data_IF_311144943617
#
_entry.id   IF_311144943617
#
_cell.length_a   1.000
_cell.length_b   1.000
_cell.length_c   1.000
_cell.angle_alpha   90.00
_cell.angle_beta   90.00
_cell.angle_gamma   90.00
#
_symmetry.space_group_name_H-M   'P 1'
#
loop_
_entity.id
_entity.type
_entity.pdbx_description
1 polymer ?
#
# COMPACT_ATOMS: atom_id res chain seq x y z
N UNK A 1 -12.64 63.10 0.45
CA UNK A 1 -12.92 61.91 -0.65
C UNK A 1 -11.52 60.87 -0.23
N UNK A 2 -12.32 59.32 0.10
CA UNK A 2 -11.76 58.21 0.80
C UNK A 2 -11.96 56.96 -0.28
N UNK A 3 -11.26 56.30 -1.23
CA UNK A 3 -11.57 55.46 -2.07
C UNK A 3 -12.14 53.93 -1.53
N UNK A 4 -13.70 54.28 -1.76
CA UNK A 4 -14.08 52.80 -1.27
C UNK A 4 -14.27 51.63 -2.59
N UNK A 5 -13.47 51.73 -3.95
CA UNK A 5 -13.98 50.95 -4.90
C UNK A 5 -12.64 49.96 -4.82
N UNK A 6 -11.59 50.31 -4.26
CA UNK A 6 -10.19 49.33 -4.22
C UNK A 6 -9.89 48.50 -3.40
N UNK A 7 -10.51 48.73 -2.24
CA UNK A 7 -10.87 47.42 -1.01
C UNK A 7 -11.45 46.47 -1.55
N UNK A 8 -12.82 46.67 -2.03
CA UNK A 8 -14.07 45.69 -2.45
C UNK A 8 -12.98 45.03 -3.57
N UNK A 9 -12.63 45.51 -4.56
CA UNK A 9 -11.95 44.74 -5.19
C UNK A 9 -10.79 44.13 -5.07
N UNK A 10 -9.78 44.13 -3.57
CA UNK A 10 -8.87 43.57 -3.12
C UNK A 10 -9.35 42.53 -2.69
N UNK A 11 -10.39 41.94 -1.65
CA UNK A 11 -11.21 41.29 -1.07
C UNK A 11 -11.68 40.30 -2.10
N UNK A 12 -12.69 40.69 -3.17
CA UNK A 12 -12.99 39.66 -3.89
C UNK A 12 -11.74 38.53 -4.88
N UNK A 13 -10.43 39.80 -5.30
CA UNK A 13 -9.46 38.72 -5.68
C UNK A 13 -8.63 38.12 -4.88
N UNK A 14 -8.60 38.36 -3.43
CA UNK A 14 -8.31 37.68 -2.70
C UNK A 14 -9.18 36.38 -1.71
N UNK A 15 -10.30 36.16 -2.09
CA UNK A 15 -11.66 35.36 -2.03
C UNK A 15 -11.70 33.99 -3.03
N UNK A 16 -11.51 34.40 -4.24
CA UNK A 16 -11.14 33.81 -5.14
C UNK A 16 -9.89 32.99 -5.43
N UNK A 17 -8.63 33.53 -4.68
CA UNK A 17 -7.58 33.32 -4.67
C UNK A 17 -7.24 31.81 -3.41
N UNK A 18 -7.73 32.71 -2.36
CA UNK A 18 -7.50 31.44 -1.50
C UNK A 18 -8.90 30.18 -1.72
N UNK A 19 -9.93 30.84 -2.10
CA UNK A 19 -10.75 29.34 -2.77
C UNK A 19 -10.13 28.69 -3.53
N UNK A 20 -9.29 28.93 -4.78
CA UNK A 20 -8.49 28.49 -5.96
C UNK A 20 -7.72 27.25 -5.29
N UNK A 21 -6.49 27.84 -3.92
CA UNK A 21 -5.80 26.87 -3.57
C UNK A 21 -6.11 26.05 -2.36
N UNK A 22 -7.42 26.46 -1.64
CA UNK A 22 -8.16 25.35 -1.15
C UNK A 22 -8.29 24.76 -1.92
N UNK A 23 -9.08 24.77 -3.46
CA UNK A 23 -9.24 23.54 -4.65
C UNK A 23 -8.33 22.69 -4.66
N UNK A 24 -6.95 23.41 -5.23
CA UNK A 24 -5.37 22.69 -5.44
C UNK A 24 -5.45 22.07 -4.72
N UNK A 25 -5.44 22.52 -3.41
CA UNK A 25 -4.49 21.71 -2.06
C UNK A 25 -5.81 20.39 -1.89
N UNK A 26 -6.55 20.70 -2.61
CA UNK A 26 -7.92 19.45 -1.82
C UNK A 26 -7.81 18.20 -2.96
N UNK A 27 -7.39 18.99 -3.98
CA UNK A 27 -7.13 17.93 -5.60
C UNK A 27 -5.57 16.98 -5.64
N UNK A 28 -4.59 17.76 -4.77
CA UNK A 28 -3.18 17.42 -4.45
C UNK A 28 -2.91 16.26 -3.31
N UNK A 29 -4.05 16.82 -2.69
CA UNK A 29 -4.23 15.70 -1.33
C UNK A 29 -4.87 14.35 -1.60
N UNK A 30 -5.25 13.63 -2.17
CA UNK A 30 -5.76 12.60 -2.53
C UNK A 30 -5.08 11.31 -3.14
N UNK A 31 -3.97 12.10 -3.79
CA UNK A 31 -3.51 10.84 -4.57
C UNK A 31 -2.11 10.44 -3.47
N UNK A 32 -2.06 10.42 -1.85
CA UNK A 32 -1.11 10.12 -1.28
C UNK A 32 -1.49 9.02 -0.44
N UNK A 33 -2.83 8.49 -0.48
CA UNK A 33 -2.97 7.09 -0.25
C UNK A 33 -2.72 5.47 -0.30
N UNK A 34 -1.87 5.49 -1.55
CA UNK A 34 -1.28 4.74 -1.63
C UNK A 34 0.57 3.53 -1.38
N UNK A 35 -0.25 3.97 -0.27
CA UNK A 35 1.19 3.54 0.87
C UNK A 35 1.41 1.71 0.28
N UNK A 36 2.70 1.23 -0.07
CA UNK A 36 3.11 0.15 -0.43
C UNK A 36 3.52 -0.41 1.43
N UNK A 37 2.76 -0.80 1.64
CA UNK A 37 2.60 -1.72 2.75
C UNK A 37 3.55 -2.98 2.72
N UNK A 38 3.79 -3.33 1.85
CA UNK A 38 4.73 -4.71 1.63
C UNK A 38 6.16 -4.59 1.43
N UNK A 39 6.93 -4.99 1.84
CA UNK A 39 8.71 -5.00 1.23
C UNK A 39 9.00 -5.62 -0.21
N UNK A 40 9.74 -5.18 -0.94
CA UNK A 40 9.91 -6.16 -2.22
C UNK A 40 11.66 -6.68 -2.31
N UNK A 41 11.54 -8.09 -1.94
CA UNK A 41 12.90 -8.63 -1.87
C UNK A 41 13.71 -8.01 -2.62
N UNK A 42 14.96 -7.64 -1.94
CA UNK A 42 16.30 -7.70 -2.37
C UNK A 42 17.33 -8.86 -2.31
N UNK A 43 18.29 -8.75 -2.83
CA UNK A 43 19.50 -9.41 -3.01
C UNK A 43 19.99 -9.89 -0.92
N UNK A 44 19.81 -9.20 -0.61
CA UNK A 44 20.32 -9.14 1.08
C UNK A 44 19.59 -10.29 1.57
N UNK A 45 18.39 -10.43 1.32
CA UNK A 45 17.40 -11.62 2.06
C UNK A 45 17.39 -12.84 1.39
N UNK A 46 18.66 -13.06 0.35
CA UNK A 46 18.64 -14.60 -0.10
C UNK A 46 19.71 -15.24 0.93
N UNK A 47 19.24 -16.55 0.94
CA UNK A 47 19.76 -17.48 1.73
C UNK A 47 20.21 -18.44 0.91
N UNK A 48 20.98 -19.39 1.36
CA UNK A 48 21.54 -20.76 0.61
C UNK A 48 20.06 -21.63 0.39
N UNK A 49 19.28 -21.31 0.92
CA UNK A 49 17.97 -22.17 0.75
C UNK A 49 16.98 -21.53 -0.07
N UNK A 50 16.90 -20.66 -0.66
CA UNK A 50 15.92 -19.44 -0.77
C UNK A 50 16.81 -18.60 -2.23
N UNK A 51 15.77 -18.47 -3.46
CA UNK A 51 16.65 -17.71 -4.26
C UNK A 51 15.54 -16.28 -4.18
N UNK A 52 16.48 -14.96 -4.76
CA UNK A 52 15.50 -14.07 -4.78
C UNK A 52 14.46 -14.30 -5.90
N UNK A 53 14.34 -15.20 -6.96
CA UNK A 53 12.98 -15.65 -7.76
C UNK A 53 12.04 -15.96 -6.87
N UNK A 54 12.32 -16.71 -5.94
CA UNK A 54 11.11 -17.61 -5.04
C UNK A 54 10.68 -16.68 -4.20
N UNK A 55 11.76 -15.61 -3.52
CA UNK A 55 11.39 -14.51 -2.97
C UNK A 55 10.14 -13.63 -3.46
N UNK A 56 10.39 -13.10 -5.24
CA UNK A 56 9.61 -12.44 -5.46
C UNK A 56 8.32 -12.88 -6.04
N UNK A 57 8.48 -14.52 -6.72
CA UNK A 57 6.78 -15.34 -7.15
C UNK A 57 6.17 -15.38 -5.71
N UNK A 58 6.91 -15.61 -3.91
CA UNK A 58 5.81 -15.80 -3.20
C UNK A 58 5.38 -14.25 -2.75
N UNK A 59 6.21 -13.08 -2.82
CA UNK A 59 5.64 -11.66 -2.81
C UNK A 59 4.43 -11.75 -3.72
N UNK A 60 4.11 -12.26 -4.94
CA UNK A 60 3.25 -11.91 -6.18
C UNK A 60 2.30 -12.96 -5.99
N UNK A 61 2.26 -14.46 -5.04
CA UNK A 61 1.53 -15.00 -4.22
C UNK A 61 1.03 -14.57 -3.37
N UNK A 62 1.53 -13.98 -2.53
CA UNK A 62 0.93 -13.68 -1.29
C UNK A 62 0.02 -12.70 -1.68
N UNK A 63 0.33 -11.09 -2.69
CA UNK A 63 -0.62 -10.38 -2.78
C UNK A 63 -2.10 -10.85 -3.44
N UNK A 64 -1.43 -11.80 -4.52
CA UNK A 64 -2.47 -12.28 -5.91
C UNK A 64 -3.36 -13.09 -4.69
N UNK A 65 -3.28 -14.09 -3.63
CA UNK A 65 -4.13 -14.69 -3.18
C UNK A 65 -4.65 -14.41 -1.78
N UNK A 66 -4.19 -13.81 -1.15
CA UNK A 66 -4.44 -13.24 0.55
C UNK A 66 -5.31 -11.93 0.47
N UNK A 67 -4.77 -11.52 -1.31
CA UNK A 67 -5.44 -9.84 -0.91
C UNK A 67 -6.94 -10.30 -1.52
N UNK A 68 -7.36 -11.29 -2.20
CA UNK A 68 -8.19 -11.77 -3.19
C UNK A 68 -10.06 -11.48 -1.77
N UNK A 69 -9.47 -11.43 -0.73
CA UNK A 69 -10.60 -12.02 0.33
C UNK A 69 -10.99 -10.71 1.40
N UNK A 70 -9.92 -10.12 1.82
CA UNK A 70 -9.57 -9.26 2.57
C UNK A 70 -8.34 -8.41 2.60
N UNK A 71 -8.41 -7.34 3.38
CA UNK A 71 -7.00 -6.96 3.48
C UNK A 71 -5.83 -7.63 3.62
N UNK A 72 -4.96 -7.33 2.98
CA UNK A 72 -3.11 -7.92 3.39
C UNK A 72 -2.53 -7.81 4.55
N UNK A 73 -2.52 -8.38 5.40
CA UNK A 73 -1.91 -8.24 6.84
C UNK A 73 0.07 -7.77 6.28
N UNK A 74 0.70 -7.36 7.31
CA UNK A 74 1.78 -6.79 7.11
C UNK A 74 3.02 -7.85 7.42
N UNK A 75 3.62 -8.78 6.62
CA UNK A 75 4.59 -10.50 6.70
C UNK A 75 5.00 -9.84 8.07
N UNK A 76 5.91 -8.69 8.47
CA UNK A 76 6.66 -8.83 9.93
C UNK A 76 5.74 -7.71 11.11
N UNK A 77 4.35 -8.61 10.77
CA UNK A 77 3.47 -7.93 12.30
C UNK A 77 3.58 -9.36 12.79
N UNK A 78 3.88 -10.86 12.22
CA UNK A 78 3.49 -11.99 13.03
C UNK A 78 5.16 -12.98 12.76
N UNK A 79 4.82 -13.83 13.73
CA UNK A 79 5.85 -15.09 13.88
C UNK A 79 6.03 -15.69 12.19
N UNK A 80 7.09 -16.38 12.56
CA UNK A 80 7.05 -17.94 11.30
C UNK A 80 6.28 -18.57 11.81
N UNK A 81 6.18 -19.20 12.88
CA UNK A 81 4.96 -19.64 13.05
C UNK A 81 3.62 -19.62 13.01
N UNK A 82 3.26 -18.40 13.35
CA UNK A 82 1.99 -18.23 12.80
C UNK A 82 1.54 -17.67 11.73
N UNK A 83 2.40 -17.65 10.51
CA UNK A 83 2.18 -17.54 9.69
C UNK A 83 1.73 -19.19 9.11
N UNK A 84 3.10 -19.98 9.24
CA UNK A 84 2.57 -21.17 8.64
C UNK A 84 1.06 -22.22 9.35
N UNK A 85 0.45 -21.37 10.40
CA UNK A 85 -0.90 -21.81 11.03
C UNK A 85 -1.88 -21.25 10.09
N UNK A 86 -1.87 -19.77 10.02
CA UNK A 86 -2.78 -19.11 9.34
C UNK A 86 -2.90 -19.44 7.80
N UNK A 87 -1.34 -19.25 7.49
CA UNK A 87 -1.47 -19.46 5.64
C UNK A 87 -1.97 -21.67 4.82
N UNK A 88 -1.92 -22.69 6.15
CA UNK A 88 -2.23 -23.54 6.31
C UNK A 88 -4.03 -23.96 6.32
N UNK A 89 -4.70 -22.55 7.03
CA UNK A 89 -6.18 -22.72 7.55
C UNK A 89 -6.91 -21.81 6.14
N UNK A 90 -5.73 -21.46 5.33
CA UNK A 90 -5.97 -20.88 4.37
C UNK A 90 -6.03 -21.54 2.84
N UNK A 91 -5.39 -22.92 2.72
CA UNK A 91 -5.02 -23.11 1.78
C UNK A 91 -6.04 -23.40 0.83
N UNK A 92 -7.38 -24.01 1.48
CA UNK A 92 -8.65 -24.39 0.92
C UNK A 92 -9.56 -23.47 0.32
N UNK A 93 -9.03 -22.20 1.29
CA UNK A 93 -10.06 -20.80 0.97
C UNK A 93 -9.47 -20.37 -0.07
N UNK A 94 -8.73 -20.17 -0.15
CA UNK A 94 -7.98 -19.04 -1.38
C UNK A 94 -6.94 -20.10 -2.69
N UNK A 95 -7.41 -21.34 -2.33
CA UNK A 95 -7.14 -22.80 -3.64
C UNK A 95 -5.48 -22.45 -3.78
N UNK A 96 -4.82 -22.71 -2.42
CA UNK A 96 -3.36 -22.60 -2.44
C UNK A 96 -2.84 -23.73 -2.21
N UNK A 97 -1.73 -24.09 -3.61
CA UNK A 97 -1.38 -25.51 -3.94
C UNK A 97 -0.20 -25.82 -2.86
N UNK A 98 0.57 -26.73 -3.01
CA UNK A 98 1.55 -27.03 -1.78
C UNK A 98 2.90 -26.14 -2.59
N UNK A 99 3.09 -26.06 -3.45
CA UNK A 99 3.88 -25.07 -3.84
C UNK A 99 4.00 -23.93 -3.79
N UNK A 100 3.39 -23.17 -3.94
CA UNK A 100 2.66 -21.96 -3.88
C UNK A 100 2.72 -21.58 -2.06
N UNK A 101 2.20 -22.66 -1.35
CA UNK A 101 2.28 -22.19 -0.10
C UNK A 101 3.77 -22.47 0.61
N UNK A 102 4.70 -22.89 -0.09
CA UNK A 102 6.07 -22.94 0.17
C UNK A 102 6.30 -21.68 -0.02
N UNK A 103 6.20 -20.81 -1.22
CA UNK A 103 6.71 -19.78 -1.80
C UNK A 103 6.31 -18.69 -1.34
N UNK A 104 4.94 -18.40 -0.78
CA UNK A 104 4.54 -17.34 0.21
C UNK A 104 4.71 -18.00 1.60
N UNK A 105 5.27 -19.16 2.41
CA UNK A 105 5.97 -18.80 3.92
C UNK A 105 7.71 -18.46 3.58
N UNK A 106 8.33 -18.37 2.28
CA UNK A 106 9.65 -18.45 2.27
C UNK A 106 9.25 -16.62 2.07
N UNK A 107 8.58 -15.78 1.59
CA UNK A 107 8.58 -14.82 0.94
C UNK A 107 8.03 -14.06 2.83
#
# INVERSE_FOLDING_TARGET
MKNFKLDSFSHMLFKRKTAIICLTVALTGLIIACGTALYIPTEGQITSSVSIKDLLDGRALYINKCGNCHSLVVPEKHTTKDWNIWVSKMETKAKITPREKELILGY
#
